data_IF_191709073360
#
_entry.id   IF_191709073360
#
_cell.length_a   1.000
_cell.length_b   1.000
_cell.length_c   1.000
_cell.angle_alpha   90.00
_cell.angle_beta   90.00
_cell.angle_gamma   90.00
#
_symmetry.space_group_name_H-M   'P 1'
#
loop_
_entity.id
_entity.type
_entity.pdbx_description
1 polymer ?
#
# COMPACT_ATOMS: atom_id res chain seq x y z
N UNK A 1 -0.10 22.28 -13.21
CA UNK A 1 -1.38 23.21 -13.32
C UNK A 1 -2.22 23.81 -12.47
N UNK A 2 -2.63 24.84 -12.98
CA UNK A 2 -2.87 25.77 -12.03
C UNK A 2 -4.82 25.64 -11.09
N UNK A 3 -5.45 24.53 -12.11
CA UNK A 3 -6.49 23.94 -11.88
C UNK A 3 -6.08 23.22 -10.62
N UNK A 4 -5.21 22.36 -10.31
CA UNK A 4 -4.85 21.48 -9.63
C UNK A 4 -4.52 21.87 -8.13
N UNK A 5 -4.23 23.32 -8.15
CA UNK A 5 -4.30 24.38 -6.84
C UNK A 5 -5.62 24.60 -5.99
N UNK A 6 -6.57 24.83 -7.38
CA UNK A 6 -7.81 25.32 -6.77
C UNK A 6 -8.62 23.83 -6.28
N UNK A 7 -8.57 23.21 -6.74
CA UNK A 7 -9.11 21.80 -6.85
C UNK A 7 -9.22 21.13 -5.69
N UNK A 8 -7.74 21.88 -4.93
CA UNK A 8 -7.16 21.03 -3.62
C UNK A 8 -7.96 20.90 -2.73
N UNK A 9 -8.31 22.06 -2.48
CA UNK A 9 -9.60 22.48 -1.23
C UNK A 9 -11.16 21.96 -0.89
N UNK A 10 -11.97 21.89 -2.41
CA UNK A 10 -12.65 21.00 -2.68
C UNK A 10 -12.76 20.00 -2.46
N UNK A 11 -11.96 18.89 -3.09
CA UNK A 11 -11.74 17.69 -2.82
C UNK A 11 -11.52 17.08 -1.55
N UNK A 12 -10.39 17.67 -0.56
CA UNK A 12 -10.36 17.78 0.74
C UNK A 12 -11.94 18.29 1.47
N UNK A 13 -12.61 18.97 1.27
CA UNK A 13 -13.56 18.84 1.86
C UNK A 13 -15.24 17.70 1.52
N UNK A 14 -14.89 17.41 0.81
CA UNK A 14 -16.13 16.27 -0.29
C UNK A 14 -15.12 15.01 0.53
N UNK A 15 -14.16 14.88 0.59
CA UNK A 15 -13.56 13.71 1.33
C UNK A 15 -13.82 13.56 3.35
N UNK A 16 -13.72 14.66 3.43
CA UNK A 16 -13.90 14.87 4.92
C UNK A 16 -15.43 14.31 5.04
N UNK A 17 -16.13 14.74 3.87
CA UNK A 17 -17.60 15.07 4.05
C UNK A 17 -17.95 13.63 3.83
N UNK A 18 -17.51 12.82 3.11
CA UNK A 18 -17.65 11.35 3.25
C UNK A 18 -17.06 10.25 4.60
N UNK A 19 -16.06 11.20 5.11
CA UNK A 19 -16.18 10.30 6.80
C UNK A 19 -16.64 10.75 7.78
N UNK A 20 -17.57 11.75 7.45
CA UNK A 20 -18.04 12.07 9.19
C UNK A 20 -19.73 12.12 8.45
N UNK A 21 -20.76 11.85 7.70
CA UNK A 21 -21.95 11.96 7.12
C UNK A 21 -21.68 10.59 7.38
N UNK A 22 -23.27 9.51 7.56
CA UNK A 22 -23.87 8.76 7.64
C UNK A 22 -24.94 8.56 6.36
N UNK A 23 -25.29 9.05 6.00
CA UNK A 23 -26.16 9.30 4.71
C UNK A 23 -25.15 8.90 3.09
N UNK A 24 -25.72 7.80 2.82
CA UNK A 24 -25.16 6.87 1.96
C UNK A 24 -25.70 7.57 0.72
N UNK A 25 -26.28 8.46 0.52
CA UNK A 25 -27.09 9.51 -0.97
C UNK A 25 -25.47 10.33 -1.11
N UNK A 26 -25.73 10.75 0.10
CA UNK A 26 -24.55 12.20 0.25
C UNK A 26 -22.95 11.83 -0.03
N UNK A 27 -22.66 10.46 0.30
CA UNK A 27 -21.39 9.60 -0.40
C UNK A 27 -21.64 8.96 -1.30
N UNK A 28 -22.50 9.15 -2.22
CA UNK A 28 -22.89 8.52 -3.33
C UNK A 28 -22.76 9.53 -4.46
N UNK A 29 -23.49 10.99 -4.48
CA UNK A 29 -23.22 11.97 -5.17
C UNK A 29 -21.67 12.29 -5.14
N UNK A 30 -21.19 12.58 -3.61
CA UNK A 30 -19.48 12.93 -3.22
C UNK A 30 -18.27 11.70 -4.08
N UNK A 31 -19.09 10.73 -4.22
CA UNK A 31 -18.08 9.78 -4.86
C UNK A 31 -18.37 10.40 -6.46
N UNK A 32 -19.52 10.37 -7.22
CA UNK A 32 -19.48 10.89 -8.62
C UNK A 32 -18.75 12.30 -9.05
N UNK A 33 -18.90 13.29 -7.65
CA UNK A 33 -18.25 14.26 -8.11
C UNK A 33 -16.81 14.01 -7.97
N UNK A 34 -15.67 13.36 -7.10
CA UNK A 34 -14.52 12.89 -6.84
C UNK A 34 -14.34 11.93 -8.56
N UNK A 35 -15.43 11.42 -9.28
CA UNK A 35 -14.85 10.07 -10.59
C UNK A 35 -15.03 11.25 -11.06
N UNK A 36 -15.30 12.52 -11.59
CA UNK A 36 -15.32 13.16 -12.37
C UNK A 36 -14.16 14.29 -12.28
N UNK A 37 -13.89 14.17 -10.66
CA UNK A 37 -12.19 14.73 -10.94
C UNK A 37 -11.62 14.34 -11.61
N UNK A 38 -11.44 12.89 -11.17
CA UNK A 38 -10.04 12.02 -11.32
C UNK A 38 -10.26 11.30 -12.73
N UNK A 39 -11.51 11.28 -13.82
CA UNK A 39 -11.69 11.23 -14.94
C UNK A 39 -11.05 12.39 -15.73
N UNK A 40 -11.32 13.98 -15.42
CA UNK A 40 -10.45 14.84 -15.90
C UNK A 40 -9.42 14.94 -15.11
N UNK A 41 -8.35 14.23 -14.93
CA UNK A 41 -7.31 14.04 -14.30
C UNK A 41 -7.18 15.67 -13.76
N UNK A 42 -7.77 15.95 -12.34
CA UNK A 42 -7.62 16.86 -12.15
C UNK A 42 -7.34 17.04 -10.62
N UNK A 43 -7.12 15.68 -10.25
CA UNK A 43 -7.05 15.33 -8.68
C UNK A 43 -5.63 15.72 -8.68
N UNK A 44 -5.63 16.53 -7.29
CA UNK A 44 -4.28 17.25 -6.61
C UNK A 44 -3.68 16.33 -5.81
N UNK A 45 -1.92 15.98 -5.96
CA UNK A 45 -1.05 15.48 -5.47
C UNK A 45 -1.54 14.99 -4.13
N UNK A 46 -1.22 16.40 -3.50
CA UNK A 46 -1.52 16.50 -2.12
C UNK A 46 -2.83 16.27 -1.46
N UNK A 47 -4.10 16.26 -2.00
CA UNK A 47 -5.07 15.53 -1.88
C UNK A 47 -5.58 13.98 -1.97
N UNK A 48 -4.40 13.19 -2.74
CA UNK A 48 -4.38 11.91 -2.61
C UNK A 48 -4.21 10.73 -1.26
N UNK A 49 -3.53 11.20 -0.26
CA UNK A 49 -3.74 10.64 0.53
C UNK A 49 -5.17 10.19 1.76
N UNK A 50 -5.51 11.41 1.93
CA UNK A 50 -6.99 11.48 2.22
C UNK A 50 -8.23 10.80 1.74
N UNK A 51 -7.79 11.27 -0.40
CA UNK A 51 -8.86 10.73 -1.16
C UNK A 51 -8.64 8.86 -0.60
N UNK A 52 -7.51 8.80 -0.94
CA UNK A 52 -7.64 7.10 -0.74
C UNK A 52 -7.94 6.64 1.02
N UNK A 53 -7.74 6.88 1.90
CA UNK A 53 -8.22 7.20 2.92
C UNK A 53 -9.93 6.96 3.13
N UNK A 54 -10.38 7.97 2.73
CA UNK A 54 -11.79 8.00 2.40
C UNK A 54 -12.24 6.74 1.56
N UNK A 55 -11.88 6.34 0.55
CA UNK A 55 -12.41 5.61 -0.24
C UNK A 55 -11.75 3.92 0.40
N UNK A 56 -10.94 3.46 0.82
CA UNK A 56 -10.78 2.57 1.63
C UNK A 56 -11.67 2.18 2.91
N UNK A 57 -12.28 3.62 3.79
CA UNK A 57 -13.61 3.41 4.19
C UNK A 57 -14.58 3.06 3.80
N UNK A 58 -15.08 3.98 2.51
CA UNK A 58 -16.32 4.13 2.00
C UNK A 58 -16.90 2.36 1.77
N UNK A 59 -15.53 1.66 0.88
CA UNK A 59 -15.90 0.71 -0.03
C UNK A 59 -16.30 -0.95 1.26
N UNK A 60 -16.18 -0.89 2.81
CA UNK A 60 -17.01 -1.07 3.67
C UNK A 60 -18.42 -1.18 3.85
N UNK A 61 -18.98 -0.18 3.08
CA UNK A 61 -20.37 0.48 2.85
C UNK A 61 -20.86 -0.35 1.59
N UNK A 62 -22.11 -1.73 1.84
CA UNK A 62 -22.21 -2.47 0.73
C UNK A 62 -23.20 -2.10 -0.35
N UNK A 63 -23.85 -0.87 -0.32
CA UNK A 63 -24.63 -0.24 -1.53
C UNK A 63 -23.49 0.68 -2.16
N UNK A 64 -22.64 1.06 -1.88
CA UNK A 64 -21.36 2.07 -2.08
C UNK A 64 -20.21 1.07 -3.00
N UNK A 65 -19.98 -0.59 -2.52
CA UNK A 65 -18.60 -0.89 -3.41
C UNK A 65 -18.45 -0.73 -4.43
N UNK A 66 -19.44 -1.23 -5.40
CA UNK A 66 -19.50 -0.73 -7.27
C UNK A 66 -19.06 0.26 -7.72
N UNK A 67 -19.88 1.52 -6.74
CA UNK A 67 -19.39 2.95 -7.47
C UNK A 67 -18.11 3.41 -6.95
N UNK A 68 -17.73 3.01 -5.23
CA UNK A 68 -16.39 3.30 -4.75
C UNK A 68 -15.08 2.16 -5.84
N UNK A 69 -15.40 1.37 -5.74
CA UNK A 69 -14.47 0.19 -6.77
C UNK A 69 -13.85 1.08 -8.38
N UNK A 70 -15.23 1.10 -8.74
CA UNK A 70 -15.31 1.66 -9.85
C UNK A 70 -14.15 3.22 -10.02
N UNK A 71 -14.32 4.02 -9.42
CA UNK A 71 -13.52 5.67 -8.83
C UNK A 71 -12.15 5.26 -8.63
N UNK A 72 -11.86 3.79 -7.88
CA UNK A 72 -10.97 3.63 -7.28
C UNK A 72 -9.99 3.04 -8.23
N UNK A 73 -10.88 1.84 -9.29
CA UNK A 73 -9.82 1.71 -10.69
C UNK A 73 -9.56 2.90 -11.34
N UNK A 74 -10.80 3.86 -11.58
CA UNK A 74 -10.28 5.02 -12.41
C UNK A 74 -8.84 5.60 -12.26
N UNK A 75 -9.08 6.17 -10.57
CA UNK A 75 -7.45 6.48 -10.01
C UNK A 75 -6.25 5.96 -10.85
N UNK A 76 -6.30 4.28 -9.96
CA UNK A 76 -5.53 3.25 -10.24
C UNK A 76 -4.52 2.96 -11.94
N UNK A 77 -5.75 3.55 -13.06
CA UNK A 77 -6.02 4.41 -14.37
C UNK A 77 -4.77 5.19 -14.72
N UNK A 78 -4.78 6.48 -13.47
CA UNK A 78 -4.16 7.47 -13.75
C UNK A 78 -2.76 6.90 -13.93
N UNK A 79 -2.05 8.58 -14.28
CA UNK A 79 -0.59 8.57 -13.35
C UNK A 79 -0.24 8.71 -11.70
N UNK A 80 -1.37 8.80 -11.28
CA UNK A 80 -1.23 8.40 -9.83
C UNK A 80 -1.27 7.58 -9.13
N UNK A 81 -1.56 6.57 -10.49
CA UNK A 81 -1.94 4.77 -9.63
C UNK A 81 -0.59 4.09 -9.14
N UNK A 82 0.21 4.71 -9.54
CA UNK A 82 1.47 4.14 -8.75
C UNK A 82 1.32 4.56 -7.12
N UNK A 83 1.73 5.73 -7.07
CA UNK A 83 1.19 6.74 -5.99
C UNK A 83 0.64 6.09 -4.60
N UNK A 84 -0.49 5.83 -5.71
CA UNK A 84 -1.78 5.52 -5.09
C UNK A 84 -1.67 3.80 -4.39
N UNK A 85 -0.92 3.00 -5.02
CA UNK A 85 -0.96 1.51 -4.44
C UNK A 85 0.19 1.96 -3.49
N UNK A 86 1.24 2.79 -2.98
CA UNK A 86 2.79 3.33 -2.62
C UNK A 86 1.55 3.36 -1.53
N UNK A 87 0.87 4.56 -1.59
CA UNK A 87 0.03 5.05 0.16
C UNK A 87 -1.02 4.20 0.48
N UNK A 88 -1.57 3.11 -0.30
CA UNK A 88 -1.67 1.74 0.59
C UNK A 88 -1.24 1.46 1.06
N UNK A 89 0.23 0.74 0.70
CA UNK A 89 1.10 -0.07 1.17
C UNK A 89 1.50 0.67 2.84
N UNK A 90 1.50 2.12 2.45
CA UNK A 90 2.07 3.22 3.74
C UNK A 90 1.00 2.79 4.91
N UNK A 91 -0.08 3.13 4.27
CA UNK A 91 -1.22 2.84 5.31
C UNK A 91 -1.23 1.23 6.02
N UNK A 92 -0.96 0.04 5.58
CA UNK A 92 -0.85 -0.67 5.92
C UNK A 92 0.48 -1.11 6.52
N UNK A 93 1.53 -0.76 6.48
CA UNK A 93 2.86 -0.40 7.56
C UNK A 93 3.15 0.30 8.73
N UNK A 94 2.44 1.59 8.97
CA UNK A 94 1.97 2.17 10.02
C UNK A 94 1.62 2.26 11.29
N UNK A 95 2.25 1.95 12.02
CA UNK A 95 1.75 1.93 13.54
C UNK A 95 0.56 2.52 14.24
N UNK A 96 0.39 3.90 13.32
CA UNK A 96 -0.77 4.44 13.53
C UNK A 96 -2.08 3.94 12.86
N UNK A 97 -2.10 3.40 12.42
CA UNK A 97 -3.04 2.63 11.72
C UNK A 97 -3.57 0.89 11.93
N UNK A 98 -2.64 0.29 12.81
CA UNK A 98 -3.02 -0.87 12.45
C UNK A 98 -4.03 -1.34 13.78
N UNK A 99 -5.03 -0.37 14.29
CA UNK A 99 -6.11 -0.67 14.93
C UNK A 99 -7.29 -0.05 14.16
N UNK A 100 -6.80 0.53 12.87
CA UNK A 100 -8.39 0.74 12.09
C UNK A 100 -8.50 0.05 11.31
N UNK A 101 -8.71 -1.28 11.82
CA UNK A 101 -9.61 -2.32 10.79
C UNK A 101 -10.54 -2.15 9.55
N UNK A 102 -11.19 -1.31 9.50
CA UNK A 102 -12.01 -0.72 8.56
C UNK A 102 -11.65 -0.14 7.51
N UNK A 103 -9.94 0.79 7.75
CA UNK A 103 -9.55 1.16 6.87
C UNK A 103 -7.98 0.58 5.90
N UNK A 104 -7.32 -0.33 6.88
CA UNK A 104 -6.77 -1.31 6.46
C UNK A 104 -7.60 -2.16 5.29
N UNK A 105 -8.83 -2.92 5.92
CA UNK A 105 -9.56 -4.08 5.18
C UNK A 105 -9.57 -2.98 4.17
N UNK A 106 -10.11 -2.04 3.52
CA UNK A 106 -10.03 -1.26 2.53
C UNK A 106 -9.00 -1.52 1.39
N UNK A 107 -7.63 -0.91 2.04
CA UNK A 107 -6.43 -0.80 1.49
C UNK A 107 -5.72 -2.35 1.27
N UNK A 108 -5.97 -3.25 1.65
CA UNK A 108 -5.78 -4.92 1.31
C UNK A 108 -7.26 -5.37 0.11
N UNK A 109 -8.26 -4.76 0.40
CA UNK A 109 -9.25 -5.00 -0.53
C UNK A 109 -8.59 -4.59 -2.17
N UNK A 110 -8.73 -3.06 -2.38
CA UNK A 110 -8.03 -2.43 -3.38
C UNK A 110 -6.70 -3.09 -4.08
N UNK A 111 -5.51 -3.00 -3.06
CA UNK A 111 -4.48 -3.53 -3.31
C UNK A 111 -4.38 -4.83 -4.13
N UNK A 112 -5.44 -5.58 -3.19
CA UNK A 112 -5.61 -7.39 -4.21
C UNK A 112 -6.34 -7.54 -4.85
N UNK A 113 -7.18 -6.32 -5.16
CA UNK A 113 -8.12 -6.34 -7.03
C UNK A 113 -7.35 -5.95 -7.83
N UNK A 114 -6.86 -4.65 -7.48
CA UNK A 114 -5.71 -4.71 -8.34
C UNK A 114 -4.78 -5.36 -8.88
N UNK A 115 -3.92 -5.57 -8.24
CA UNK A 115 -2.58 -6.85 -8.37
C UNK A 115 -3.13 -7.88 -8.39
N UNK A 116 -4.17 -8.69 -8.10
CA UNK A 116 -4.66 -10.32 -8.48
C UNK A 116 -5.89 -10.42 -8.20
N UNK A 117 -6.22 -9.71 -8.71
CA UNK A 117 -8.28 -9.70 -7.94
C UNK A 117 -8.44 -10.11 -9.90
N UNK A 118 -9.87 -10.59 -10.10
CA UNK A 118 -10.59 -10.68 -11.09
C UNK A 118 -10.32 -9.28 -12.60
N UNK A 119 -10.31 -8.11 -11.72
CA UNK A 119 -9.98 -6.77 -12.35
C UNK A 119 -8.61 -6.13 -12.13
N UNK A 120 -7.97 -7.20 -12.35
CA UNK A 120 -6.03 -6.99 -12.32
C UNK A 120 -6.43 -5.73 -13.89
N UNK A 121 -5.09 -4.56 -13.27
CA UNK A 121 -4.83 -3.56 -14.38
C UNK A 121 -3.49 -3.75 -14.07
N UNK A 122 -3.34 -4.01 -15.86
CA UNK A 122 -2.12 -4.21 -16.35
C UNK A 122 -1.36 -3.11 -16.56
N UNK A 123 -2.24 -1.89 -16.39
CA UNK A 123 -1.17 -0.56 -16.75
C UNK A 123 -0.12 -0.60 -15.41
N UNK A 124 -0.65 -0.97 -14.77
CA UNK A 124 0.29 -0.82 -13.05
C UNK A 124 1.69 -1.94 -13.27
N UNK A 125 2.54 -1.13 -13.40
CA UNK A 125 3.79 -2.10 -13.66
C UNK A 125 4.59 -2.45 -12.40
N UNK A 126 3.55 -2.03 -11.44
CA UNK A 126 4.23 -2.60 -9.82
C UNK A 126 4.09 -4.06 -9.54
N UNK A 127 5.11 -4.57 -9.18
CA UNK A 127 5.07 -5.79 -8.80
C UNK A 127 4.39 -6.48 -7.85
N UNK A 128 3.44 -7.26 -8.03
CA UNK A 128 2.68 -8.36 -7.13
C UNK A 128 3.71 -8.55 -5.80
N UNK A 129 5.12 -8.88 -5.96
CA UNK A 129 6.33 -8.91 -5.00
C UNK A 129 7.08 -8.02 -4.40
N UNK A 130 6.63 -6.63 -4.55
CA UNK A 130 7.17 -5.56 -4.00
C UNK A 130 6.09 -4.58 -3.00
N UNK A 131 4.51 -5.46 -2.92
CA UNK A 131 3.33 -5.10 -2.17
C UNK A 131 3.53 -5.71 -1.10
N UNK A 132 3.75 -7.43 -1.39
CA UNK A 132 3.38 -8.10 -0.48
C UNK A 132 3.75 -8.22 0.91
N UNK A 133 4.96 -7.65 1.17
CA UNK A 133 5.67 -7.28 2.37
C UNK A 133 4.87 -6.62 3.37
N UNK A 134 4.20 -5.77 2.79
CA UNK A 134 3.20 -4.70 3.67
C UNK A 134 1.92 -5.12 3.98
N UNK A 135 1.44 -6.35 3.60
CA UNK A 135 0.32 -7.79 4.05
C UNK A 135 0.56 -8.14 5.29
N UNK A 136 1.63 -7.89 5.67
CA UNK A 136 2.91 -8.71 6.86
C UNK A 136 2.81 -8.24 7.79
N UNK A 137 2.33 -8.57 9.16
CA UNK A 137 2.47 -8.18 10.36
C UNK A 137 4.49 -8.37 10.38
N UNK A 138 4.80 -7.11 11.07
CA UNK A 138 6.46 -6.95 10.97
C UNK A 138 6.96 -8.45 12.22
N UNK A 139 6.19 -8.54 13.15
CA UNK A 139 6.84 -9.60 13.64
C UNK A 139 6.62 -10.90 13.10
N UNK A 140 5.41 -11.16 12.28
CA UNK A 140 6.00 -12.58 11.30
C UNK A 140 6.84 -12.36 10.39
N UNK A 141 7.30 -10.93 9.73
CA UNK A 141 8.11 -10.48 9.16
C UNK A 141 9.96 -11.11 9.71
N UNK A 142 9.84 -10.44 10.69
CA UNK A 142 11.04 -11.17 11.46
C UNK A 142 11.13 -12.38 12.30
N UNK A 143 10.18 -13.17 12.06
CA UNK A 143 10.44 -14.59 12.57
C UNK A 143 10.88 -15.32 10.57
N UNK A 144 10.13 -14.54 10.05
CA UNK A 144 10.58 -14.93 8.65
C UNK A 144 11.74 -15.20 7.97
N UNK A 145 12.43 -13.59 8.59
CA UNK A 145 14.00 -13.49 8.27
C UNK A 145 14.56 -14.12 9.34
N UNK A 146 14.16 -14.40 10.54
CA UNK A 146 15.17 -15.44 11.51
C UNK A 146 14.92 -16.48 10.86
N UNK A 147 14.36 -17.29 10.40
CA UNK A 147 14.14 -18.82 10.04
C UNK A 147 14.42 -19.26 8.71
N UNK A 148 14.29 -18.19 7.38
CA UNK A 148 15.90 -18.14 6.56
C UNK A 148 17.10 -18.10 6.53
N UNK A 149 17.39 -17.21 7.86
CA UNK A 149 18.81 -16.71 8.29
C UNK A 149 19.02 -18.24 8.65
N UNK A 150 18.58 -19.03 9.36
CA UNK A 150 19.47 -20.83 9.01
C UNK A 150 19.90 -20.82 8.12
N UNK A 151 19.50 -21.20 7.02
CA UNK A 151 20.03 -21.44 5.78
C UNK A 151 21.37 -20.66 5.17
N UNK A 152 21.53 -19.50 5.72
CA UNK A 152 22.69 -18.61 5.49
C UNK A 152 23.71 -18.85 6.68
N UNK A 153 24.79 -19.84 6.27
CA UNK A 153 25.89 -20.38 6.83
C UNK A 153 27.15 -20.66 6.09
N UNK A 154 28.33 -20.82 6.36
CA UNK A 154 29.19 -20.88 5.16
C UNK A 154 29.12 -22.36 5.01
N UNK A 155 29.15 -23.59 6.28
CA UNK A 155 28.99 -24.39 5.58
C UNK A 155 27.72 -25.16 4.91
N UNK A 156 26.71 -24.29 4.36
CA UNK A 156 25.57 -24.76 3.79
C UNK A 156 25.72 -24.20 2.30
N UNK A 157 25.17 -25.27 1.35
CA UNK A 157 25.29 -24.91 -0.16
C UNK A 157 24.03 -23.63 -0.18
N UNK A 158 25.12 -22.84 -1.51
CA UNK A 158 23.99 -21.99 -2.07
C UNK A 158 24.31 -20.65 -0.82
N UNK A 159 25.03 -20.40 0.43
CA UNK A 159 24.50 -19.51 1.35
C UNK A 159 24.73 -18.45 1.14
N UNK A 160 25.51 -17.92 -0.18
CA UNK A 160 25.76 -16.61 -0.58
C UNK A 160 24.75 -15.94 -1.55
N UNK A 161 24.17 -17.30 -2.13
CA UNK A 161 22.84 -16.49 -3.05
C UNK A 161 21.28 -16.27 -1.85
N UNK A 162 21.59 -16.93 -0.91
CA UNK A 162 20.60 -17.13 -0.48
C UNK A 162 20.32 -15.39 0.69
N UNK A 163 21.81 -15.50 0.88
CA UNK A 163 21.96 -13.97 1.76
C UNK A 163 21.84 -12.74 0.66
N UNK A 164 22.24 -12.80 -0.14
CA UNK A 164 21.78 -11.80 -1.31
C UNK A 164 20.83 -12.06 -1.88
N UNK A 165 19.49 -12.85 -2.08
CA UNK A 165 18.58 -12.99 -2.23
C UNK A 165 17.41 -12.23 -0.69
N UNK A 166 17.85 -12.48 0.59
CA UNK A 166 17.64 -11.99 1.75
C UNK A 166 17.72 -10.44 1.80
N UNK A 167 18.73 -10.16 1.43
CA UNK A 167 19.23 -8.56 1.22
C UNK A 167 18.47 -7.75 0.40
N UNK A 168 18.01 -8.47 -0.89
CA UNK A 168 17.69 -7.81 -1.83
C UNK A 168 16.22 -7.93 -1.50
N UNK A 169 15.30 -8.63 -0.57
CA UNK A 169 14.03 -9.05 -0.78
C UNK A 169 13.61 -7.62 0.78
N UNK A 170 14.41 -7.61 1.74
CA UNK A 170 13.62 -7.46 2.86
C UNK A 170 15.10 -6.11 3.33
N UNK A 171 15.91 -5.66 2.14
CA UNK A 171 16.74 -4.94 3.10
C UNK A 171 16.59 -3.34 1.99
N UNK A 172 16.47 -3.68 0.79
CA UNK A 172 16.30 -2.78 -0.58
C UNK A 172 15.04 -2.29 -0.72
N UNK A 173 13.58 -3.43 -0.69
CA UNK A 173 12.64 -3.10 -0.63
C UNK A 173 11.70 -2.55 0.57
N UNK A 174 11.65 -2.80 1.86
CA UNK A 174 11.33 -2.77 2.61
C UNK A 174 11.76 -1.23 3.44
N UNK A 175 10.71 -0.45 3.84
CA UNK A 175 10.30 0.57 4.58
C UNK A 175 10.31 0.51 5.97
N UNK A 176 10.11 -0.64 6.99
CA UNK A 176 10.42 -0.98 8.45
C UNK A 176 11.36 -0.94 8.54
N UNK A 177 11.94 -0.21 9.80
CA UNK A 177 13.16 -0.05 10.18
C UNK A 177 13.83 -1.35 10.97
N UNK A 178 12.77 -1.31 11.52
CA UNK A 178 13.00 -3.13 12.94
C UNK A 178 13.40 -4.03 11.57
N UNK A 179 12.60 -4.35 10.51
CA UNK A 179 12.79 -5.74 9.38
C UNK A 179 14.68 -5.22 8.79
N UNK A 180 14.82 -3.67 8.23
CA UNK A 180 15.77 -3.86 7.76
C UNK A 180 17.13 -3.94 8.93
N UNK A 181 16.75 -3.45 10.40
CA UNK A 181 18.15 -3.92 11.14
C UNK A 181 17.91 -5.22 11.46
N UNK A 182 17.10 -5.91 11.45
CA UNK A 182 16.88 -7.55 11.46
C UNK A 182 17.95 -8.31 10.50
N UNK A 183 17.81 -7.70 9.08
CA UNK A 183 18.66 -8.26 7.71
C UNK A 183 19.92 -8.12 8.32
N UNK A 184 20.51 -7.12 8.21
CA UNK A 184 21.71 -6.40 8.97
C UNK A 184 22.28 -6.54 9.85
N UNK A 185 21.85 -7.70 10.65
CA UNK A 185 22.36 -8.20 11.73
C UNK A 185 22.62 -10.07 11.51
N UNK A 186 21.80 -10.63 10.67
CA UNK A 186 22.14 -11.55 9.51
C UNK A 186 23.48 -11.39 9.07
N UNK A 187 23.33 -9.94 8.18
CA UNK A 187 24.84 -10.25 7.36
C UNK A 187 26.09 -9.80 8.09
N UNK A 188 25.97 -9.06 9.64
CA UNK A 188 26.92 -9.04 9.96
C UNK A 188 27.43 -10.44 10.99
N UNK A 189 26.88 -10.88 11.14
CA UNK A 189 27.12 -12.53 12.42
C UNK A 189 27.39 -13.18 10.78
N UNK A 190 26.93 -13.47 10.24
CA UNK A 190 27.40 -14.15 8.75
C UNK A 190 29.52 -13.58 8.27
N UNK A 191 29.28 -12.40 8.59
CA UNK A 191 30.65 -11.91 8.47
C UNK A 191 31.37 -11.84 9.71
N UNK A 192 31.15 -11.83 10.72
CA UNK A 192 31.61 -12.17 11.79
C UNK A 192 32.62 -14.21 11.51
N UNK A 193 31.46 -14.45 11.25
CA UNK A 193 31.91 -16.47 11.20
C UNK A 193 32.61 -16.45 10.07
N UNK A 194 32.58 -16.00 9.26
CA UNK A 194 33.51 -15.77 8.11
C UNK A 194 35.33 -14.96 8.28
N UNK A 195 35.34 -14.47 9.22
CA UNK A 195 36.12 -14.01 9.82
C UNK A 195 37.28 -14.67 10.25
N UNK A 196 36.76 -15.78 11.37
CA UNK A 196 37.27 -16.80 11.76
C UNK A 196 37.71 -18.15 10.87
#
# INVERSE_FOLDING_TARGET
SAAGTELGAPCRMICLLCVRTASSVDIEVSLQVLDAVVCYNCLPAESLPLFIVTLCRTINVKELCEPCWKLMRNLLGTHLGHSAIYNMCHLMEDRAYMEDAPLLRGAVFFVGMALWGAHRLYSLRNSPTSVLPSFYQESSLLNLISYRAQSIHPAKDGWIQNLQALMERFFRSESRGAVRIKVLDVLSFVLLINRQ
#
